data_IF_934880146887
#
_entry.id   IF_934880146887
#
_cell.length_a   1.000
_cell.length_b   1.000
_cell.length_c   1.000
_cell.angle_alpha   90.00
_cell.angle_beta   90.00
_cell.angle_gamma   90.00
#
_symmetry.space_group_name_H-M   'P 1'
#
loop_
_entity.id
_entity.type
_entity.pdbx_description
1 polymer ?
#
# COMPACT_ATOMS: atom_id res chain seq x y z
N UNK A 1 -14.40 -13.42 11.49
CA UNK A 1 -12.26 -13.82 10.73
C UNK A 1 -12.89 -15.38 10.22
N UNK A 2 -12.73 -15.45 8.82
CA UNK A 2 -12.24 -16.48 8.79
C UNK A 2 -10.93 -16.47 8.29
N UNK A 3 -10.15 -17.91 8.85
CA UNK A 3 -8.66 -18.28 8.49
C UNK A 3 -8.64 -18.25 6.85
N UNK A 4 -7.38 -17.84 5.95
CA UNK A 4 -7.36 -17.92 4.70
C UNK A 4 -7.33 -19.54 4.46
N UNK A 5 -7.61 -20.01 3.78
CA UNK A 5 -7.90 -21.40 3.08
C UNK A 5 -7.54 -21.52 1.72
N UNK A 6 -6.89 -22.20 1.22
CA UNK A 6 -7.19 -22.36 -0.31
C UNK A 6 -8.39 -23.58 -0.85
N UNK A 7 -8.40 -24.15 0.15
CA UNK A 7 -9.64 -25.53 -0.31
C UNK A 7 -11.01 -24.80 0.22
N UNK A 8 -11.24 -23.29 0.84
CA UNK A 8 -12.22 -22.88 1.15
C UNK A 8 -12.75 -21.74 0.30
N UNK A 9 -11.36 -21.21 -0.43
CA UNK A 9 -11.43 -20.29 -1.03
C UNK A 9 -11.37 -19.08 -1.47
N UNK A 10 -11.14 -18.55 -0.08
CA UNK A 10 -10.67 -17.06 0.83
C UNK A 10 -9.14 -17.39 0.81
N UNK A 11 -8.99 -17.67 -0.05
CA UNK A 11 -7.09 -17.27 -0.04
C UNK A 11 -7.00 -16.38 -1.81
N UNK A 12 -5.89 -15.49 -1.55
CA UNK A 12 -5.30 -14.97 -2.30
C UNK A 12 -4.30 -15.07 -2.68
N UNK A 13 -3.44 -15.63 -3.96
CA UNK A 13 -2.49 -15.26 -3.96
C UNK A 13 -1.45 -13.83 -4.50
N UNK A 14 -0.10 -13.76 -3.95
CA UNK A 14 0.38 -12.33 -4.46
C UNK A 14 0.67 -12.27 -5.87
N UNK A 15 0.14 -13.14 -6.68
CA UNK A 15 -0.03 -13.12 -8.08
C UNK A 15 -1.07 -12.41 -8.79
N UNK A 16 -2.47 -13.12 -8.16
CA UNK A 16 -4.05 -12.30 -8.38
C UNK A 16 -3.80 -10.86 -8.42
N UNK A 17 -3.18 -10.63 -7.16
CA UNK A 17 -3.24 -9.37 -6.29
C UNK A 17 -2.41 -9.06 -7.19
N UNK A 18 -1.67 -8.84 -7.76
CA UNK A 18 -0.29 -8.14 -8.30
C UNK A 18 -0.94 -8.14 -9.72
N UNK A 19 -1.94 -8.51 -10.05
CA UNK A 19 -2.58 -8.42 -11.38
C UNK A 19 -3.79 -7.49 -11.66
N UNK A 20 -4.02 -6.64 -10.39
CA UNK A 20 -5.23 -6.08 -10.49
C UNK A 20 -4.97 -5.20 -9.49
N UNK A 21 -3.98 -5.28 -8.60
CA UNK A 21 -3.45 -3.66 -7.56
C UNK A 21 -1.58 -3.89 -7.88
N UNK A 22 -1.31 -2.53 -7.69
CA UNK A 22 0.22 -2.68 -7.81
C UNK A 22 0.46 -3.25 -6.30
N UNK A 23 1.93 -4.04 -6.63
CA UNK A 23 1.91 -4.54 -5.29
C UNK A 23 2.71 -3.94 -3.91
N UNK A 24 3.45 -2.89 -4.64
CA UNK A 24 3.73 -1.84 -3.70
C UNK A 24 2.87 -1.47 -2.98
N UNK A 25 1.12 -1.14 -3.17
CA UNK A 25 0.00 -0.74 -2.48
C UNK A 25 -0.05 -2.23 -1.00
N UNK A 26 0.40 -3.00 -1.40
CA UNK A 26 0.00 -3.97 -0.30
C UNK A 26 1.71 -4.24 0.76
N UNK A 27 2.24 -3.48 -0.24
CA UNK A 27 3.67 -3.96 0.45
C UNK A 27 3.43 -3.10 1.99
N UNK A 28 3.15 -1.35 1.37
CA UNK A 28 2.89 -0.62 2.16
C UNK A 28 1.52 -0.49 2.91
N UNK A 29 0.72 -1.58 2.75
CA UNK A 29 0.05 -2.00 3.85
C UNK A 29 0.21 -2.49 4.83
N UNK A 30 0.66 -3.86 4.52
CA UNK A 30 1.42 -4.58 5.28
C UNK A 30 2.71 -4.44 6.36
N UNK A 31 3.70 -3.51 5.41
CA UNK A 31 4.43 -2.44 6.33
C UNK A 31 3.76 -1.75 8.01
N UNK A 32 2.07 -0.68 7.33
CA UNK A 32 1.93 -0.19 8.18
C UNK A 32 1.40 -0.42 9.41
N UNK A 33 1.02 -2.19 8.90
CA UNK A 33 -0.39 -3.03 9.99
C UNK A 33 0.90 -3.91 10.40
N UNK A 34 1.85 -4.69 10.29
CA UNK A 34 2.50 -5.45 10.78
C UNK A 34 3.57 -5.25 11.79
N UNK A 35 2.91 -5.40 13.06
CA UNK A 35 3.70 -5.71 14.31
C UNK A 35 5.22 -6.26 14.71
N UNK A 36 6.49 -6.47 15.32
CA UNK A 36 6.98 -7.39 15.55
C UNK A 36 6.57 -8.45 16.01
N UNK A 37 5.53 -8.76 16.65
CA UNK A 37 4.60 -9.98 17.12
C UNK A 37 4.07 -10.58 16.09
N UNK A 38 3.96 -12.04 16.83
CA UNK A 38 3.30 -13.27 15.25
C UNK A 38 1.75 -12.72 15.66
N UNK A 39 1.32 -11.85 15.10
CA UNK A 39 0.24 -11.22 14.88
C UNK A 39 -0.21 -12.06 13.38
N UNK A 40 -1.65 -12.80 13.56
CA UNK A 40 -2.19 -12.80 12.42
C UNK A 40 -2.95 -11.07 11.76
N UNK A 41 -3.18 -10.95 10.96
CA UNK A 41 -3.25 -9.65 10.01
C UNK A 41 -4.67 -10.15 9.15
N UNK A 42 -5.59 -9.23 9.40
CA UNK A 42 -6.85 -9.60 8.98
C UNK A 42 -7.05 -8.84 7.28
N UNK A 43 -6.58 -9.15 6.27
CA UNK A 43 -6.39 -8.30 4.92
C UNK A 43 -7.85 -7.65 4.57
N UNK A 44 -8.61 -7.02 5.18
CA UNK A 44 -9.94 -6.03 4.61
C UNK A 44 -9.68 -5.48 3.25
N UNK A 45 -9.68 -5.27 2.37
CA UNK A 45 -10.03 -4.88 0.98
C UNK A 45 -10.36 -3.32 1.30
N UNK A 46 -11.26 -3.08 2.10
CA UNK A 46 -12.20 -1.52 2.39
C UNK A 46 -10.80 -0.54 3.21
N UNK A 47 -10.19 -1.26 4.35
CA UNK A 47 -9.33 -1.27 4.90
C UNK A 47 -7.85 -1.01 4.27
N UNK A 48 -7.64 -1.81 3.09
CA UNK A 48 -6.41 -1.57 2.13
C UNK A 48 -6.80 -0.41 1.43
N UNK A 49 -7.70 0.04 0.88
CA UNK A 49 -8.46 1.27 0.13
C UNK A 49 -8.37 1.92 0.61
N UNK A 50 -8.28 2.39 2.13
CA UNK A 50 -8.62 3.40 2.57
C UNK A 50 -7.01 4.04 3.35
N UNK A 51 -6.48 3.06 3.45
CA UNK A 51 -5.18 3.02 4.53
C UNK A 51 -4.53 3.86 2.76
N UNK A 52 -4.08 2.82 1.90
CA UNK A 52 -3.64 3.46 0.85
C UNK A 52 -3.98 4.56 -0.06
N UNK A 53 -4.80 4.94 -0.35
CA UNK A 53 -5.66 6.41 -0.90
C UNK A 53 -5.46 7.59 0.41
N UNK A 54 -5.41 7.10 1.63
CA UNK A 54 -5.38 8.04 2.70
C UNK A 54 -3.77 8.93 2.86
N UNK A 55 -3.03 7.58 3.39
CA UNK A 55 -1.96 7.63 3.81
C UNK A 55 -0.84 7.52 2.56
N UNK A 56 -0.27 6.43 1.98
CA UNK A 56 0.31 6.63 0.80
C UNK A 56 -0.18 7.68 -0.30
N UNK A 57 -1.28 7.34 -0.96
CA UNK A 57 -1.28 8.56 -1.88
C UNK A 57 -2.01 10.11 -1.75
N UNK A 58 -2.51 10.36 -0.94
CA UNK A 58 -3.22 11.59 -0.27
C UNK A 58 -2.28 12.44 0.72
N UNK A 59 -1.39 11.58 1.70
CA UNK A 59 -0.73 12.66 2.07
C UNK A 59 0.97 12.40 1.33
N UNK A 60 1.50 11.36 1.56
CA UNK A 60 2.66 11.00 0.97
C UNK A 60 2.84 11.69 -1.03
N UNK A 61 2.18 10.86 -1.60
CA UNK A 61 2.33 11.05 -2.73
C UNK A 61 1.77 12.25 -3.19
N UNK A 62 0.66 13.20 -2.66
CA UNK A 62 0.22 14.06 -3.51
C UNK A 62 1.06 15.50 -2.59
N UNK A 63 1.45 15.26 -1.66
CA UNK A 63 3.01 16.41 -1.19
C UNK A 63 3.75 16.45 -2.04
N UNK A 64 4.37 15.16 -2.72
CA UNK A 64 5.25 15.29 -3.29
C UNK A 64 5.26 15.88 -4.45
N UNK A 65 3.91 15.18 -5.62
CA UNK A 65 3.87 15.81 -6.79
C UNK A 65 2.93 16.93 -6.46
N UNK A 66 2.57 17.45 -6.06
CA UNK A 66 2.40 19.10 -5.24
C UNK A 66 3.41 19.93 -5.71
N UNK A 67 4.20 19.51 -4.78
CA UNK A 67 5.76 20.44 -4.88
C UNK A 67 6.75 20.16 -5.62
N UNK A 68 6.88 19.57 -6.90
CA UNK A 68 7.42 19.22 -7.58
C UNK A 68 6.48 19.86 -8.71
N UNK A 69 5.81 19.75 -9.29
CA UNK A 69 4.97 20.53 -9.77
C UNK A 69 4.67 21.78 -9.74
N UNK A 70 4.43 22.36 -8.50
CA UNK A 70 4.92 24.09 -8.35
C UNK A 70 5.93 24.48 -8.70
N UNK A 71 7.07 23.69 -8.51
CA UNK A 71 8.70 24.36 -8.46
C UNK A 71 8.97 24.33 -10.34
N UNK A 72 7.99 23.33 -10.83
CA UNK A 72 8.29 22.95 -12.25
C UNK A 72 7.40 24.29 -12.88
N UNK A 73 6.11 24.10 -12.67
CA UNK A 73 5.61 25.01 -13.26
C UNK A 73 6.06 26.91 -13.38
N UNK A 74 6.84 27.20 -12.01
CA UNK A 74 7.34 28.56 -11.52
C UNK A 74 8.40 28.87 -11.92
N UNK A 75 9.16 27.62 -11.49
CA UNK A 75 11.09 28.10 -11.81
C UNK A 75 11.70 27.00 -12.53
N UNK A 76 10.89 26.33 -13.36
CA UNK A 76 11.40 25.11 -14.69
C UNK A 76 11.98 24.12 -13.64
N UNK A 77 11.75 23.63 -12.49
CA UNK A 77 12.44 22.57 -12.05
C UNK A 77 13.66 22.80 -10.81
N UNK A 78 13.58 24.29 -11.03
CA UNK A 78 15.03 24.63 -10.29
C UNK A 78 15.24 25.62 -8.61
N UNK A 79 16.06 24.58 -7.92
CA UNK A 79 15.83 25.37 -6.92
C UNK A 79 17.54 26.03 -6.76
N UNK A 80 17.45 26.92 -6.49
CA UNK A 80 18.61 28.04 -5.90
C UNK A 80 18.66 27.97 -4.69
N UNK A 81 18.20 27.78 -3.34
CA UNK A 81 18.58 28.47 -2.38
C UNK A 81 17.14 26.90 -1.03
N UNK A 82 17.61 27.33 -0.14
CA UNK A 82 16.28 26.33 0.82
C UNK A 82 16.74 27.13 1.97
N UNK A 83 14.86 27.86 2.57
CA UNK A 83 14.64 28.22 3.92
C UNK A 83 15.33 27.71 5.12
N UNK A 84 15.87 28.25 5.69
CA UNK A 84 16.54 27.95 6.94
C UNK A 84 15.80 27.78 8.34
N UNK A 85 14.34 26.82 7.75
CA UNK A 85 13.63 27.25 9.24
C UNK A 85 14.30 25.62 9.74
N UNK A 86 15.12 26.15 11.14
CA UNK A 86 15.95 25.45 12.02
C UNK A 86 14.91 24.29 12.68
N UNK A 87 14.02 25.45 13.33
CA UNK A 87 12.76 24.21 14.10
C UNK A 87 12.27 23.05 13.23
N UNK A 88 11.80 23.09 12.51
CA UNK A 88 11.60 22.05 11.23
C UNK A 88 12.32 20.94 10.26
N UNK A 89 13.36 21.63 10.38
CA UNK A 89 14.52 20.71 9.78
C UNK A 89 14.79 19.83 10.88
N UNK A 90 14.99 20.40 12.29
CA UNK A 90 15.50 18.90 13.36
C UNK A 90 14.42 18.51 13.88
N UNK A 91 12.84 18.78 13.88
CA UNK A 91 11.81 18.03 14.25
C UNK A 91 12.02 16.66 12.98
N UNK A 92 12.41 17.11 11.92
CA UNK A 92 12.39 16.08 10.52
C UNK A 92 13.48 15.21 11.15
N UNK A 93 14.87 16.08 11.41
CA UNK A 93 15.47 15.00 11.51
C UNK A 93 15.55 13.61 12.49
N UNK A 94 15.46 14.43 13.77
CA UNK A 94 15.14 13.57 15.47
C UNK A 94 14.04 12.43 14.67
N UNK A 95 12.62 12.78 13.50
CA UNK A 95 12.13 11.63 12.89
C UNK A 95 13.14 10.68 12.02
N UNK A 96 13.94 11.60 11.14
CA UNK A 96 14.64 10.37 10.29
C UNK A 96 15.81 9.30 11.29
N UNK A 97 16.16 9.74 12.38
CA UNK A 97 16.67 9.23 13.11
C UNK A 97 15.76 7.82 13.77
N UNK A 98 14.90 8.17 13.82
CA UNK A 98 13.70 7.13 14.65
C UNK A 98 13.02 6.05 13.29
N UNK A 99 13.21 6.27 12.34
CA UNK A 99 12.61 5.68 11.20
C UNK A 99 14.26 4.99 10.54
N UNK A 100 15.16 5.30 10.96
CA UNK A 100 16.34 4.14 10.64
C UNK A 100 16.42 3.11 11.95
N UNK A 101 16.38 3.42 12.90
CA UNK A 101 16.00 3.26 14.37
C UNK A 101 15.32 1.85 14.67
N UNK A 102 14.22 2.24 13.55
CA UNK A 102 13.21 1.60 13.25
C UNK A 102 13.28 0.05 12.40
N UNK A 103 13.83 0.93 11.56
CA UNK A 103 14.28 -0.20 10.22
C UNK A 103 14.94 -1.71 10.74
N UNK A 104 16.13 -0.92 11.67
CA UNK A 104 17.68 -1.59 12.23
C UNK A 104 16.84 -2.89 13.42
N UNK A 105 15.51 -2.54 13.48
CA UNK A 105 15.05 -3.44 14.85
C UNK A 105 13.43 -3.98 13.94
N UNK A 106 13.49 -3.91 13.14
CA UNK A 106 12.42 -4.77 11.82
C UNK A 106 11.22 -3.90 12.76
N UNK A 107 10.73 -3.04 12.81
CA UNK A 107 10.07 -2.52 13.62
C UNK A 107 8.89 -1.60 12.55
N UNK A 108 8.58 -2.36 11.06
CA UNK A 108 7.77 -1.35 9.90
C UNK A 108 6.91 -0.70 10.20
N UNK A 109 6.11 -0.72 11.08
CA UNK A 109 4.33 -0.32 11.87
C UNK A 109 5.34 1.21 12.18
N UNK A 110 6.16 1.39 12.71
CA UNK A 110 6.62 2.45 13.78
C UNK A 110 7.40 3.31 12.98
N UNK A 111 8.00 2.68 12.13
CA UNK A 111 9.00 3.26 10.53
C UNK A 111 7.71 4.01 9.64
N UNK A 112 6.45 3.09 9.18
CA UNK A 112 6.06 4.03 8.16
C UNK A 112 5.23 5.39 9.06
N UNK A 113 4.64 4.97 10.73
CA UNK A 113 3.88 6.31 11.45
C UNK A 113 5.02 7.45 11.38
N UNK A 114 6.07 7.20 11.52
CA UNK A 114 7.48 8.49 11.22
C UNK A 114 7.51 8.80 10.01
N UNK A 115 7.73 8.06 8.83
CA UNK A 115 7.47 8.65 8.07
C UNK A 115 6.31 9.32 7.18
N UNK A 116 5.10 8.95 7.53
CA UNK A 116 3.85 9.79 7.36
C UNK A 116 4.21 10.94 8.87
N UNK A 117 4.40 11.07 9.65
CA UNK A 117 4.30 12.46 10.42
C UNK A 117 5.64 13.15 9.50
N UNK A 118 6.80 12.98 9.15
CA UNK A 118 7.40 13.65 8.48
C UNK A 118 6.67 14.60 7.07
N UNK A 119 5.92 13.76 6.49
CA UNK A 119 5.18 14.17 5.27
C UNK A 119 3.96 15.33 5.93
N UNK A 120 3.33 15.21 7.28
CA UNK A 120 2.44 15.90 7.59
C UNK A 120 2.95 17.20 7.87
N UNK A 121 4.25 17.58 8.43
CA UNK A 121 5.17 18.43 9.25
C UNK A 121 5.27 19.21 7.28
N UNK A 122 5.52 18.50 6.77
CA UNK A 122 6.05 18.85 5.06
C UNK A 122 4.67 19.42 4.51
N UNK A 123 3.58 18.72 4.59
CA UNK A 123 2.33 19.40 4.09
C UNK A 123 1.60 20.69 4.78
N UNK A 124 1.93 20.24 6.00
CA UNK A 124 1.64 21.39 6.90
C UNK A 124 2.34 22.90 7.11
N UNK A 125 3.95 22.88 6.45
CA UNK A 125 4.87 24.00 6.36
C UNK A 125 4.36 24.08 4.86
N UNK A 126 4.07 23.39 4.04
CA UNK A 126 3.44 24.15 2.63
C UNK A 126 2.56 24.87 2.46
N UNK A 127 1.51 24.31 3.07
CA UNK A 127 -0.18 25.14 2.88
C UNK A 127 0.53 26.34 4.27
N UNK A 128 0.94 26.52 4.94
CA UNK A 128 1.23 27.73 5.90
C UNK A 128 2.04 28.46 5.44
N UNK A 129 2.97 28.44 4.61
CA UNK A 129 4.00 29.40 3.66
C UNK A 129 2.57 29.60 2.87
N UNK A 130 1.74 29.29 2.13
CA UNK A 130 1.06 29.32 1.06
C UNK A 130 1.96 29.81 -0.41
N UNK A 131 3.25 29.11 -1.13
CA UNK A 131 3.59 29.61 -2.16
C UNK A 131 2.73 30.12 -3.38
N UNK A 132 1.81 30.03 -3.32
CA UNK A 132 1.12 30.22 -4.70
C UNK A 132 0.36 31.86 -4.60
N UNK A 133 0.09 31.85 -3.25
CA UNK A 133 0.48 33.29 -2.43
C UNK A 133 1.38 34.20 -2.73
N UNK A 134 2.48 33.60 -1.82
CA UNK A 134 3.81 34.38 -1.74
C UNK A 134 4.68 34.80 -3.01
N UNK A 135 4.41 33.59 -3.88
CA UNK A 135 5.16 34.21 -5.31
C UNK A 135 4.60 35.63 -5.92
N UNK A 136 3.20 35.49 -5.81
CA UNK A 136 3.07 37.22 -6.21
C UNK A 136 3.55 38.42 -5.58
N UNK A 137 4.15 37.89 -4.36
CA UNK A 137 4.95 39.15 -3.61
C UNK A 137 6.76 39.17 -3.30
N UNK A 138 6.67 38.18 -3.27
CA UNK A 138 8.69 37.19 -2.99
C UNK A 138 8.56 36.24 -3.53
N UNK A 139 8.94 36.52 -5.01
CA UNK A 139 9.65 35.51 -5.90
C UNK A 139 10.73 34.67 -5.04
N UNK A 140 12.11 35.21 -4.37
CA UNK A 140 13.29 34.73 -3.58
C UNK A 140 12.97 33.71 -2.29
N UNK A 141 11.67 34.41 -1.85
CA UNK A 141 11.56 33.64 -0.97
C UNK A 141 10.76 32.62 -0.78
N UNK A 142 9.98 32.43 -2.04
CA UNK A 142 8.97 31.64 -2.21
C UNK A 142 9.93 30.49 -3.07
N UNK A 143 11.04 30.45 -3.42
CA UNK A 143 11.87 29.31 -4.20
C UNK A 143 12.56 28.89 -2.86
N UNK A 144 13.23 29.91 -1.70
CA UNK A 144 13.87 29.52 -0.74
C UNK A 144 12.59 27.89 -0.10
N UNK A 145 11.51 28.65 -0.17
CA UNK A 145 10.28 27.56 0.58
C UNK A 145 10.42 26.27 -0.43
N UNK A 146 10.16 26.62 -1.57
CA UNK A 146 10.37 25.10 -2.25
C UNK A 146 11.51 24.42 -1.76
N UNK A 147 12.70 24.95 -1.90
CA UNK A 147 14.27 24.64 -1.48
C UNK A 147 13.71 23.06 -0.70
N UNK A 148 13.50 23.74 0.60
CA UNK A 148 12.95 23.24 1.83
C UNK A 148 12.26 22.21 1.49
N UNK A 149 10.87 22.14 0.71
CA UNK A 149 10.04 21.25 0.52
C UNK A 149 10.51 20.08 -0.56
N UNK A 150 11.54 20.67 -1.42
CA UNK A 150 11.94 19.59 -2.29
C UNK A 150 13.08 18.58 -1.36
N UNK A 151 13.89 19.21 -0.59
CA UNK A 151 14.63 18.08 0.33
C UNK A 151 13.56 17.34 1.29
N UNK A 152 12.48 18.15 1.59
CA UNK A 152 11.82 17.13 2.46
C UNK A 152 10.86 15.74 1.49
N UNK A 153 10.89 16.04 0.26
CA UNK A 153 10.64 15.37 -0.68
C UNK A 153 12.00 14.49 -1.11
N UNK A 154 13.01 14.64 -1.17
CA UNK A 154 14.30 13.60 -1.15
C UNK A 154 14.04 12.85 0.44
N UNK A 155 13.82 13.46 1.30
CA UNK A 155 13.67 12.38 2.59
C UNK A 155 13.16 11.85 2.44
N UNK A 156 11.70 12.03 1.89
CA UNK A 156 10.11 10.67 2.01
C UNK A 156 10.91 9.86 1.15
N UNK A 157 10.79 10.39 -0.30
CA UNK A 157 11.73 9.38 -1.34
C UNK A 157 12.80 8.25 -0.63
N UNK A 158 13.81 8.78 -0.32
CA UNK A 158 14.90 8.17 0.82
C UNK A 158 13.80 6.63 1.68
N UNK A 159 13.43 7.58 2.72
CA UNK A 159 13.18 6.13 3.86
C UNK A 159 11.91 5.66 3.40
N UNK A 160 11.13 6.14 2.49
CA UNK A 160 9.87 4.86 2.07
C UNK A 160 10.58 3.97 1.02
N UNK A 161 12.00 4.24 0.46
CA UNK A 161 12.15 3.05 -0.38
C UNK A 161 12.45 1.55 0.07
N UNK A 162 12.92 1.05 1.02
CA UNK A 162 12.35 0.10 1.57
C UNK A 162 11.51 -1.00 1.22
N UNK A 163 9.90 0.06 1.88
CA UNK A 163 8.61 -0.46 1.09
C UNK A 163 8.29 -0.16 -0.05
N UNK A 164 8.24 0.79 -0.64
CA UNK A 164 7.80 1.09 -2.14
C UNK A 164 8.89 1.51 -2.93
N UNK A 165 9.81 0.65 -3.23
CA UNK A 165 11.22 1.24 -3.87
C UNK A 165 10.73 0.89 -5.63
N UNK A 166 9.69 0.87 -5.97
CA UNK A 166 9.48 1.25 -7.80
C UNK A 166 9.44 2.89 -7.73
N UNK A 167 8.45 3.45 -6.45
CA UNK A 167 7.57 4.53 -6.00
C UNK A 167 9.18 5.47 -5.72
N UNK A 168 9.74 5.18 -5.30
CA UNK A 168 11.19 6.14 -4.53
C UNK A 168 12.10 6.08 -5.97
N UNK A 169 12.14 4.83 -7.01
CA UNK A 169 12.97 5.02 -7.87
C UNK A 169 12.24 6.36 -8.88
N UNK A 170 11.07 6.17 -9.36
CA UNK A 170 10.36 6.99 -9.83
C UNK A 170 10.45 8.39 -9.20
N UNK A 171 10.41 8.80 -8.11
CA UNK A 171 10.44 10.13 -7.35
C UNK A 171 12.30 10.43 -7.63
N UNK A 172 12.83 9.19 -7.41
CA UNK A 172 14.17 9.61 -7.57
C UNK A 172 14.90 10.32 -8.75
N UNK A 173 14.14 9.75 -9.79
CA UNK A 173 14.38 10.17 -10.82
C UNK A 173 13.92 11.23 -11.41
N UNK A 174 12.88 11.86 -11.00
CA UNK A 174 11.76 13.15 -10.92
C UNK A 174 12.62 14.51 -10.25
N UNK A 175 13.32 13.91 -9.45
CA UNK A 175 14.27 14.71 -8.16
C UNK A 175 15.90 14.69 -8.75
N UNK A 176 15.99 14.55 -10.02
CA UNK A 176 17.64 13.98 -10.89
C UNK A 176 18.43 13.77 -9.95
N UNK A 177 18.03 13.19 -8.92
CA UNK A 177 19.55 12.50 -8.10
C UNK A 177 20.08 10.74 -8.77
N UNK A 178 21.13 10.97 -8.27
CA UNK A 178 22.30 10.00 -8.79
C UNK A 178 21.37 8.41 -7.95
N UNK A 179 21.30 8.75 -6.73
CA UNK A 179 20.90 7.71 -5.62
C UNK A 179 20.39 8.26 -4.52
N UNK A 180 19.71 7.49 -3.71
CA UNK A 180 19.12 8.15 -2.48
C UNK A 180 19.80 7.20 -1.29
N UNK A 181 20.61 7.81 -0.76
CA UNK A 181 21.19 7.51 0.60
C UNK A 181 20.99 7.99 1.94
N UNK A 182 20.53 6.60 2.40
CA UNK A 182 19.70 6.51 3.87
C UNK A 182 20.64 7.25 4.77
N UNK A 183 22.31 6.81 4.73
CA UNK A 183 23.20 7.09 6.03
C UNK A 183 23.46 8.90 5.98
N UNK A 184 23.73 9.31 4.65
CA UNK A 184 23.75 10.67 4.72
C UNK A 184 22.88 12.04 4.62
N UNK A 185 20.94 11.61 4.77
CA UNK A 185 20.15 12.03 4.49
C UNK A 185 20.24 14.07 5.50
N UNK A 186 20.26 14.64 4.50
CA UNK A 186 20.35 16.06 4.95
C UNK A 186 19.86 17.17 4.16
N UNK A 187 19.27 18.41 4.53
CA UNK A 187 18.39 19.01 3.87
C UNK A 187 19.64 20.02 2.78
N UNK A 188 19.80 19.19 1.84
CA UNK A 188 21.38 20.14 1.50
C UNK A 188 21.69 20.50 -0.02
N UNK A 189 20.07 19.81 -0.74
CA UNK A 189 19.43 20.00 -1.94
C UNK A 189 19.57 21.78 -2.32
N UNK A 190 20.66 22.40 -3.26
CA UNK A 190 20.64 23.38 -3.17
C UNK A 190 21.40 23.82 -5.03
N UNK A 191 21.27 24.90 -5.58
CA UNK A 191 21.87 25.14 -7.05
C UNK A 191 21.23 23.30 -7.65
N UNK A 192 20.02 23.37 -7.79
CA UNK A 192 19.72 22.05 -8.29
C UNK A 192 18.24 22.08 -8.90
N UNK A 193 18.23 20.95 -9.69
CA UNK A 193 17.28 21.03 -11.35
C UNK A 193 16.63 19.29 -11.16
N UNK A 194 15.49 19.69 -10.93
CA UNK A 194 14.80 18.71 -10.96
C UNK A 194 13.99 18.19 -12.24
N UNK A 195 13.63 16.95 -12.48
CA UNK A 195 12.64 16.43 -14.01
C UNK A 195 11.54 17.16 -13.77
N UNK A 196 11.00 16.96 -15.31
CA UNK A 196 9.17 17.18 -15.24
C UNK A 196 8.64 16.40 -14.43
N UNK A 197 7.77 16.95 -13.44
CA UNK A 197 6.83 15.79 -12.61
C UNK A 197 6.07 14.91 -12.94
N UNK A 198 5.70 13.95 -12.67
CA UNK A 198 4.62 12.98 -13.19
C UNK A 198 3.72 12.25 -12.24
N UNK A 199 2.45 12.46 -12.10
CA UNK A 199 1.63 11.25 -11.32
C UNK A 199 2.69 10.26 -11.30
N UNK A 200 3.29 9.18 -10.13
CA UNK A 200 3.39 7.89 -9.95
C UNK A 200 2.31 7.25 -9.43
N UNK A 201 1.71 7.48 -8.41
CA UNK A 201 0.75 6.64 -7.71
C UNK A 201 -0.74 7.17 -7.91
N UNK A 202 -1.68 6.90 -8.31
CA UNK A 202 -2.95 7.32 -7.56
C UNK A 202 -3.95 6.52 -7.10
N UNK A 203 -4.52 6.53 -6.97
CA UNK A 203 -6.34 6.29 -5.74
C UNK A 203 -6.48 5.42 -6.88
N UNK A 204 -6.66 3.94 -5.77
CA UNK A 204 -7.28 3.22 -5.96
C UNK A 204 -8.70 2.69 -5.51
N UNK A 205 -9.75 2.06 -6.35
CA UNK A 205 -11.22 1.58 -5.94
C UNK A 205 -10.92 -0.09 -6.15
N UNK A 206 -10.70 -0.27 -4.67
CA UNK A 206 -10.57 -2.05 -4.92
C UNK A 206 -12.39 -2.56 -5.13
N UNK A 207 -12.53 -2.62 -6.67
CA UNK A 207 -13.52 -3.77 -7.32
C UNK A 207 -13.43 -4.80 -6.00
N UNK A 208 -14.30 -5.15 -5.52
CA UNK A 208 -14.65 -6.25 -4.51
C UNK A 208 -14.40 -7.45 -5.54
N UNK A 209 -13.66 -7.90 -5.84
CA UNK A 209 -13.16 -9.32 -6.31
C UNK A 209 -14.54 -10.07 -6.13
N UNK A 210 -15.47 -10.35 -7.26
CA UNK A 210 -16.88 -11.25 -6.59
C UNK A 210 -15.92 -12.49 -7.33
N UNK A 211 -15.80 -13.32 -5.64
CA UNK A 211 -15.79 -14.29 -5.67
C UNK A 211 -16.80 -15.01 -5.71
N UNK A 212 -16.27 -15.48 -7.01
CA UNK A 212 -17.50 -16.44 -7.66
C UNK A 212 -16.97 -17.52 -7.39
N UNK A 213 -16.89 -18.28 -6.27
CA UNK A 213 -16.50 -19.50 -5.93
C UNK A 213 -16.64 -20.23 -7.04
N UNK A 214 -15.43 -20.99 -7.30
CA UNK A 214 -15.83 -22.08 -8.57
C UNK A 214 -16.66 -23.25 -8.24
N UNK A 215 -17.51 -22.98 -7.33
CA UNK A 215 -18.28 -24.33 -6.88
C UNK A 215 -19.37 -24.40 -7.98
N UNK A 216 -19.28 -25.18 -8.91
CA UNK A 216 -20.29 -25.49 -9.94
C UNK A 216 -21.56 -26.68 -8.98
N UNK A 217 -22.31 -25.74 -8.18
CA UNK A 217 -23.26 -26.30 -7.75
C UNK A 217 -24.39 -26.60 -8.76
N UNK A 218 -24.64 -28.06 -8.84
CA UNK A 218 -25.17 -28.59 -9.11
C UNK A 218 -26.45 -29.63 -8.64
N UNK A 219 -27.42 -29.13 -9.07
CA UNK A 219 -28.46 -30.17 -8.15
C UNK A 219 -28.77 -31.72 -8.50
N UNK A 220 -28.54 -32.34 -7.84
CA UNK A 220 -28.49 -33.75 -8.30
C UNK A 220 -30.08 -34.64 -7.79
N UNK A 221 -30.20 -35.52 -7.89
CA UNK A 221 -31.45 -36.08 -7.50
C UNK A 221 -30.75 -37.75 -6.98
N UNK A 222 -31.18 -37.97 -6.09
CA UNK A 222 -30.57 -39.41 -5.37
C UNK A 222 -31.22 -40.42 -5.70
N UNK A 223 -30.79 -40.94 -6.56
CA UNK A 223 -30.98 -42.17 -7.50
C UNK A 223 -31.01 -43.86 -6.04
N UNK A 224 -30.24 -43.85 -5.55
CA UNK A 224 -29.91 -44.88 -4.50
C UNK A 224 -28.60 -44.57 -3.41
N UNK A 225 -29.18 -45.21 -2.34
CA UNK A 225 -27.69 -44.83 -1.39
C UNK A 225 -28.06 -46.03 -0.63
N UNK A 226 -26.44 -46.67 -0.35
CA UNK A 226 -26.00 -47.78 0.20
C UNK A 226 -25.10 -47.12 1.07
N UNK A 227 -24.91 -48.83 2.13
CA UNK A 227 -24.06 -48.61 2.91
C UNK A 227 -22.44 -48.89 2.88
N UNK A 228 -21.60 -47.74 3.12
CA UNK A 228 -20.47 -48.50 2.68
C UNK A 228 -19.76 -49.84 3.12
N UNK A 229 -18.90 -51.04 2.63
CA UNK A 229 -18.91 -52.07 2.99
C UNK A 229 -17.93 -52.33 3.84
N UNK A 230 -16.78 -51.48 4.25
CA UNK A 230 -16.17 -51.45 4.98
C UNK A 230 -16.08 -50.05 5.61
N UNK A 231 -16.92 -49.46 5.89
CA UNK A 231 -16.78 -48.10 6.86
C UNK A 231 -18.43 -48.06 7.05
N UNK A 232 -18.62 -48.55 8.79
CA UNK A 232 -19.88 -47.83 9.10
C UNK A 232 -20.19 -46.36 9.22
N UNK A 233 -19.56 -45.39 8.84
CA UNK A 233 -19.79 -44.05 9.19
C UNK A 233 -19.76 -43.43 7.63
N UNK A 234 -19.68 -44.12 6.29
CA UNK A 234 -19.92 -44.00 4.90
C UNK A 234 -20.76 -44.28 4.32
N UNK A 235 -21.25 -43.56 3.41
CA UNK A 235 -22.90 -43.87 2.60
C UNK A 235 -21.98 -44.11 1.04
N UNK A 236 -22.63 -44.53 0.30
CA UNK A 236 -22.92 -44.77 -1.26
C UNK A 236 -23.83 -43.85 -1.65
N UNK A 237 -23.76 -43.02 -2.51
CA UNK A 237 -24.85 -42.75 -3.12
C UNK A 237 -24.47 -41.94 -4.34
N UNK A 238 -25.60 -42.54 -5.25
CA UNK A 238 -25.72 -42.50 -6.77
C UNK A 238 -26.79 -41.81 -7.07
N UNK A 239 -26.23 -40.94 -7.96
CA UNK A 239 -27.20 -39.26 -8.03
C UNK A 239 -26.90 -39.14 -9.61
N UNK A 240 -28.10 -38.57 -9.75
CA UNK A 240 -28.17 -37.78 -10.95
C UNK A 240 -28.18 -36.79 -11.43
N UNK A 241 -27.34 -35.69 -12.52
CA UNK A 241 -27.10 -34.63 -12.15
C UNK A 241 -27.56 -34.28 -13.89
N UNK A 242 -29.00 -35.05 -14.12
CA UNK A 242 -29.42 -34.46 -15.74
C UNK A 242 -28.67 -34.63 -16.99
N UNK A 243 -27.59 -34.70 -16.74
CA UNK A 243 -26.58 -34.90 -18.12
C UNK A 243 -25.39 -36.15 -17.89
N UNK A 244 -25.40 -36.21 -16.43
CA UNK A 244 -24.56 -37.75 -15.95
C UNK A 244 -24.91 -38.26 -14.40
N UNK A 245 -24.55 -39.61 -14.94
CA UNK A 245 -24.54 -40.30 -13.40
C UNK A 245 -23.20 -40.09 -12.60
N UNK A 246 -23.28 -40.48 -11.13
CA UNK A 246 -22.11 -40.07 -10.95
C UNK A 246 -22.14 -40.84 -9.24
N UNK A 247 -21.47 -41.57 -8.76
CA UNK A 247 -21.46 -42.68 -7.17
C UNK A 247 -20.23 -41.85 -6.32
N UNK A 248 -21.14 -41.65 -5.33
CA UNK A 248 -20.15 -40.34 -4.10
C UNK A 248 -20.19 -41.48 -3.22
N UNK A 249 -19.15 -40.89 -2.68
CA UNK A 249 -18.51 -41.35 -1.10
C UNK A 249 -18.86 -40.49 -0.23
N UNK A 250 -19.89 -40.46 0.55
CA UNK A 250 -20.00 -39.63 1.81
C UNK A 250 -19.94 -39.58 3.27
N UNK A 251 -19.51 -39.02 3.94
CA UNK A 251 -19.55 -39.60 5.55
C UNK A 251 -21.55 -39.31 5.62
N UNK A 252 -21.86 -40.49 6.45
CA UNK A 252 -23.53 -40.51 6.62
C UNK A 252 -23.28 -39.71 7.89
N UNK A 253 -24.19 -38.57 8.29
CA UNK A 253 -24.89 -37.69 9.14
C UNK A 253 -26.38 -38.74 9.61
N UNK A 254 -26.85 -38.89 10.90
CA UNK A 254 -28.00 -39.48 11.08
C UNK A 254 -29.26 -38.34 10.78
N UNK A 255 -28.77 -38.39 9.67
CA UNK A 255 -30.28 -37.40 9.30
C UNK A 255 -31.25 -38.61 8.03
N UNK A 256 -32.60 -38.88 8.71
CA UNK A 256 -33.04 -39.77 8.14
C UNK A 256 -33.27 -39.13 6.97
N UNK A 257 -33.40 -39.82 5.83
CA UNK A 257 -33.54 -39.57 4.59
C UNK A 257 -34.57 -40.54 4.14
N UNK A 258 -35.90 -40.20 4.73
CA UNK A 258 -37.23 -40.80 3.86
C UNK A 258 -37.41 -40.26 2.30
N UNK A 259 -37.32 -41.39 1.70
CA UNK A 259 -37.16 -41.43 0.33
C UNK A 259 -38.88 -41.36 0.22
N UNK A 260 -39.67 -40.37 -0.31
CA UNK A 260 -40.94 -40.30 -1.10
C UNK A 260 -41.04 -40.86 -2.04
#
# INVERSE_FOLDING_TARGET
KEKMSKSRGTFYTAEEFSKLHNPEYLRFYFARNLSKDINDIDLSFNDFEKVTNNELIANIGNFCYRVTSFLDKNFKGTIKDTDKNKKLTEQITKKIEKVKENYSKFNLKEAVRNILEISDLGNKYFQEKEPWKLIKRDKKKTQEVLGLCINIVNVLATLISPITPKYSEELRKQLSLKELKLKDLKFNLKNHKTSKPKIIISKIEVKKMNQTFPLNLKVAKIIDVKEHPDADKLIILDIDLGSEKRTLVGKANPIKIELN
#
